data_IF_339374211450
#
_entry.id   IF_339374211450
#
_cell.length_a   1.000
_cell.length_b   1.000
_cell.length_c   1.000
_cell.angle_alpha   90.00
_cell.angle_beta   90.00
_cell.angle_gamma   90.00
#
_symmetry.space_group_name_H-M   'P 1'
#
loop_
_entity.id
_entity.type
_entity.pdbx_description
1 polymer ?
#
# COMPACT_ATOMS: atom_id res chain seq x y z
N UNK A 1 -37.32 17.56 3.31
CA UNK A 1 -35.90 17.56 3.93
C UNK A 1 -35.39 16.56 3.73
N UNK A 2 -34.56 17.19 2.79
CA UNK A 2 -33.22 16.09 1.79
C UNK A 2 -32.09 15.55 2.46
N UNK A 3 -32.09 14.02 3.01
CA UNK A 3 -30.24 13.50 3.29
C UNK A 3 -29.82 12.97 2.02
N UNK A 4 -28.92 14.08 1.52
CA UNK A 4 -28.59 14.10 0.18
C UNK A 4 -26.67 13.55 1.34
N UNK A 5 -26.74 12.02 1.08
CA UNK A 5 -25.07 11.67 1.78
C UNK A 5 -24.37 11.36 0.38
N UNK A 6 -23.42 11.87 0.28
CA UNK A 6 -22.14 11.57 -0.76
C UNK A 6 -21.32 10.93 0.06
N UNK A 7 -22.21 9.82 -0.75
CA UNK A 7 -20.91 8.54 -0.79
C UNK A 7 -19.57 9.27 -1.54
N UNK A 8 -18.08 9.50 -1.35
CA UNK A 8 -16.93 9.71 -1.62
C UNK A 8 -17.01 9.02 -3.77
N UNK A 9 -17.41 9.82 -4.27
CA UNK A 9 -17.17 9.14 -5.77
C UNK A 9 -15.81 8.69 -6.14
N UNK A 10 -15.09 8.22 -5.10
CA UNK A 10 -13.35 7.86 -5.09
C UNK A 10 -13.41 6.75 -5.58
N UNK A 11 -13.08 6.02 -6.55
CA UNK A 11 -12.45 4.77 -6.81
C UNK A 11 -11.56 4.51 -7.15
N UNK A 12 -10.75 3.43 -6.72
CA UNK A 12 -9.26 3.07 -5.97
C UNK A 12 -8.54 2.95 -8.17
N UNK A 13 -9.67 2.88 -8.58
CA UNK A 13 -9.28 2.82 -10.37
C UNK A 13 -8.35 3.76 -10.77
N UNK A 14 -8.87 5.39 -10.40
CA UNK A 14 -8.40 6.10 -10.43
C UNK A 14 -7.14 6.75 -9.69
N UNK A 15 -6.68 5.93 -9.04
CA UNK A 15 -5.65 6.15 -8.18
C UNK A 15 -4.22 5.78 -9.09
N UNK A 16 -3.75 6.36 -9.30
CA UNK A 16 -1.79 6.13 -9.81
C UNK A 16 -1.25 5.30 -9.18
N UNK A 17 -0.69 3.88 -9.75
CA UNK A 17 -0.56 2.90 -9.19
C UNK A 17 1.17 3.44 -9.72
N UNK A 18 2.31 3.21 -8.83
CA UNK A 18 3.40 3.09 -9.11
C UNK A 18 4.05 2.05 -9.16
N UNK A 19 5.15 1.33 -10.01
CA UNK A 19 6.07 0.34 -9.56
C UNK A 19 7.14 0.37 -8.56
N UNK A 20 6.44 0.60 -6.78
CA UNK A 20 7.06 0.67 -5.66
C UNK A 20 6.53 -0.65 -4.87
N UNK A 21 7.57 -1.24 -4.30
CA UNK A 21 6.85 -2.06 -3.29
C UNK A 21 7.19 -1.62 -1.72
N UNK A 22 6.41 -2.14 -0.56
CA UNK A 22 6.78 -1.81 0.60
C UNK A 22 7.52 -3.16 1.34
N UNK A 23 8.88 -3.09 1.96
CA UNK A 23 9.45 -3.89 2.53
C UNK A 23 8.98 -3.84 4.24
N UNK A 24 9.70 -4.67 5.08
CA UNK A 24 9.57 -4.52 6.26
C UNK A 24 10.68 -5.20 6.85
N UNK A 25 11.94 -4.02 7.68
CA UNK A 25 13.20 -4.93 8.08
C UNK A 25 12.98 -5.93 9.16
N UNK A 26 12.01 -6.04 9.27
CA UNK A 26 11.66 -7.55 10.41
C UNK A 26 12.47 -8.40 10.69
N UNK A 27 12.71 -8.92 9.60
CA UNK A 27 13.86 -10.36 9.40
C UNK A 27 15.13 -9.50 9.47
N UNK A 28 15.83 -8.54 9.53
CA UNK A 28 16.80 -8.12 9.12
C UNK A 28 17.12 -8.46 7.90
N UNK A 29 16.63 -8.65 6.66
CA UNK A 29 16.97 -8.59 5.44
C UNK A 29 16.73 -7.10 4.74
N UNK A 30 18.07 -6.83 4.11
CA UNK A 30 17.70 -5.37 2.99
C UNK A 30 16.69 -5.95 1.48
N UNK A 31 16.02 -5.12 1.95
CA UNK A 31 15.23 -5.42 0.11
C UNK A 31 15.58 -5.32 -0.93
N UNK A 32 16.88 -4.75 -1.37
CA UNK A 32 17.66 -4.79 -2.80
C UNK A 32 18.59 -6.11 -2.28
N UNK A 33 18.48 -6.71 -1.48
CA UNK A 33 19.13 -8.60 -1.78
C UNK A 33 18.03 -8.94 -2.00
N UNK A 34 16.61 -8.97 -1.74
CA UNK A 34 15.97 -9.67 -2.06
C UNK A 34 15.36 -9.37 -3.44
N UNK A 35 15.00 -8.29 -3.86
CA UNK A 35 14.45 -7.76 -5.22
C UNK A 35 14.78 -8.60 -6.25
N UNK A 36 15.97 -8.74 -6.57
CA UNK A 36 17.04 -9.13 -7.21
C UNK A 36 16.92 -10.36 -7.20
N UNK A 37 16.66 -10.99 -6.19
CA UNK A 37 16.52 -12.67 -5.91
C UNK A 37 15.12 -13.27 -6.60
N UNK A 38 13.71 -12.07 -6.30
CA UNK A 38 12.59 -12.39 -6.69
C UNK A 38 12.77 -12.01 -8.21
N UNK A 39 13.16 -11.55 -9.00
CA UNK A 39 13.19 -11.00 -10.16
C UNK A 39 13.13 -12.36 -10.89
N UNK A 40 12.15 -12.60 -11.85
CA UNK A 40 12.20 -13.92 -12.63
C UNK A 40 13.59 -13.69 -13.35
N UNK A 41 14.09 -14.95 -12.66
CA UNK A 41 15.28 -15.94 -13.73
C UNK A 41 16.64 -15.12 -13.91
N UNK A 42 17.20 -14.36 -13.14
CA UNK A 42 18.55 -13.74 -13.72
C UNK A 42 19.55 -13.87 -12.52
N UNK A 43 19.26 -14.81 -11.69
CA UNK A 43 20.87 -15.24 -10.50
C UNK A 43 20.42 -17.02 -10.16
N UNK A 44 21.63 -17.51 -10.54
CA UNK A 44 21.51 -19.01 -10.13
C UNK A 44 21.17 -19.49 -9.03
N UNK A 45 20.00 -19.86 -8.53
CA UNK A 45 19.36 -20.17 -7.46
C UNK A 45 20.40 -21.36 -6.31
N UNK A 46 21.41 -20.56 -5.80
CA UNK A 46 22.10 -20.90 -4.93
C UNK A 46 21.12 -21.39 -3.49
N UNK A 47 21.82 -21.84 -2.94
CA UNK A 47 20.91 -22.76 -1.46
C UNK A 47 20.84 -21.03 -0.46
N UNK A 48 22.19 -20.32 -0.27
CA UNK A 48 21.45 -19.00 0.40
C UNK A 48 20.16 -18.14 -0.46
N UNK A 49 20.08 -18.35 -1.79
CA UNK A 49 19.53 -17.45 -2.82
C UNK A 49 17.94 -17.67 -2.06
N UNK A 50 17.77 -19.08 -1.87
CA UNK A 50 16.57 -19.84 -1.76
C UNK A 50 16.17 -19.65 -0.31
N UNK A 51 17.40 -19.93 0.66
CA UNK A 51 16.41 -19.30 2.07
C UNK A 51 16.17 -17.91 2.06
N UNK A 52 16.83 -17.00 1.59
CA UNK A 52 16.35 -15.45 1.57
C UNK A 52 15.04 -15.46 1.28
N UNK A 53 14.25 -16.20 0.16
CA UNK A 53 13.26 -16.55 -0.31
C UNK A 53 12.41 -16.50 0.01
N UNK A 54 12.14 -17.82 0.75
CA UNK A 54 11.55 -18.42 1.90
C UNK A 54 11.76 -17.39 2.90
N UNK A 55 12.70 -16.82 3.78
CA UNK A 55 12.30 -16.36 4.74
C UNK A 55 11.57 -14.95 4.19
N UNK A 56 11.84 -13.94 3.31
CA UNK A 56 10.77 -13.24 2.85
C UNK A 56 9.23 -13.36 2.70
N UNK A 57 9.51 -14.43 1.52
CA UNK A 57 7.88 -14.65 0.74
C UNK A 57 6.58 -14.70 1.57
N UNK A 58 6.73 -14.66 3.28
CA UNK A 58 5.77 -14.49 4.18
C UNK A 58 5.20 -13.56 4.60
N UNK A 59 6.24 -12.53 4.63
CA UNK A 59 5.98 -11.04 5.12
C UNK A 59 5.25 -10.27 3.49
N UNK A 60 6.17 -10.70 2.68
CA UNK A 60 5.54 -10.29 1.46
C UNK A 60 3.87 -10.86 0.95
N UNK A 61 3.55 -11.51 1.39
CA UNK A 61 2.19 -11.88 1.17
C UNK A 61 1.60 -11.61 2.35
N UNK A 62 1.97 -11.55 3.55
CA UNK A 62 0.72 -10.60 4.25
C UNK A 62 0.38 -9.38 3.90
N UNK A 63 1.80 -8.57 3.38
CA UNK A 63 1.40 -7.43 2.99
C UNK A 63 0.45 -7.54 2.03
N UNK A 64 0.62 -8.08 1.29
CA UNK A 64 -0.26 -8.12 -0.23
C UNK A 64 -1.49 -8.61 0.38
N UNK A 65 -1.87 -9.31 0.57
CA UNK A 65 -3.18 -9.87 1.08
C UNK A 65 -3.79 -8.86 2.26
N UNK A 66 -3.16 -8.42 3.15
CA UNK A 66 -3.32 -7.30 3.96
C UNK A 66 -3.75 -5.86 3.27
N UNK A 67 -3.19 -5.48 2.31
CA UNK A 67 -3.58 -4.29 2.06
C UNK A 67 -4.41 -4.12 0.53
N UNK A 68 -4.56 -5.93 -0.41
CA UNK A 68 -6.00 -5.97 -1.69
C UNK A 68 -7.04 -6.00 -0.57
N UNK A 69 -7.20 -6.47 0.48
CA UNK A 69 -8.29 -6.87 1.51
C UNK A 69 -8.60 -5.45 2.17
N UNK A 70 -7.84 -4.55 2.28
CA UNK A 70 -8.28 -3.73 3.23
C UNK A 70 -8.19 -4.34 5.18
N UNK A 71 -7.46 -5.12 5.21
CA UNK A 71 -7.40 -5.91 6.78
C UNK A 71 -6.00 -5.34 7.61
N UNK A 72 -6.29 -5.00 8.73
CA UNK A 72 -5.29 -4.10 9.84
C UNK A 72 -3.93 -5.70 9.35
N UNK A 73 -3.06 -4.90 8.96
CA UNK A 73 -1.89 -6.04 8.87
C UNK A 73 -0.93 -5.58 10.51
N UNK A 74 -0.33 -6.77 10.76
CA UNK A 74 0.49 -6.98 11.61
C UNK A 74 2.12 -6.27 11.24
N UNK A 75 2.02 -7.11 9.84
CA UNK A 75 3.55 -6.66 9.22
C UNK A 75 3.40 -4.64 8.68
N UNK A 76 4.08 -3.70 9.60
CA UNK A 76 3.68 -2.47 9.08
C UNK A 76 5.29 -1.87 8.41
N UNK A 77 4.92 -1.30 7.29
CA UNK A 77 6.44 -1.39 6.51
C UNK A 77 6.90 -0.16 6.74
N UNK A 78 8.41 0.19 6.66
CA UNK A 78 9.21 1.04 7.19
C UNK A 78 9.72 1.47 5.80
N UNK A 79 9.72 0.85 5.15
CA UNK A 79 10.59 1.55 3.73
C UNK A 79 10.11 1.13 2.54
N UNK A 80 9.39 2.09 1.53
CA UNK A 80 9.46 1.59 -0.29
C UNK A 80 10.56 1.75 -0.77
N UNK A 81 10.55 1.12 -2.19
CA UNK A 81 11.75 0.55 -2.83
C UNK A 81 11.51 0.98 -4.38
N UNK A 82 11.54 1.68 -4.47
CA UNK A 82 11.40 1.96 -6.28
C UNK A 82 12.49 1.42 -7.10
N UNK A 83 13.12 1.01 -8.31
CA UNK A 83 14.09 0.56 -8.76
C UNK A 83 13.87 0.81 -10.50
N UNK A 84 14.27 -0.12 -11.30
CA UNK A 84 14.07 -0.18 -13.06
C UNK A 84 13.01 -1.39 -13.24
N UNK A 85 12.15 -0.89 -13.76
CA UNK A 85 11.26 -1.69 -14.56
C UNK A 85 11.14 -1.51 -15.66
N UNK A 86 10.92 -3.13 -17.05
CA UNK A 86 11.42 -2.31 -18.02
C UNK A 86 12.20 -1.98 -18.93
N UNK A 87 13.52 -1.25 -18.11
CA UNK A 87 14.61 -1.13 -18.16
C UNK A 87 14.47 0.69 -18.27
N UNK A 88 12.99 0.95 -17.62
CA UNK A 88 12.96 2.89 -17.83
C UNK A 88 12.94 2.40 -15.94
N UNK A 89 13.59 4.09 -15.46
CA UNK A 89 13.62 4.46 -14.31
C UNK A 89 12.38 4.56 -14.09
N UNK A 90 11.73 3.87 -12.77
CA UNK A 90 10.03 4.23 -12.16
C UNK A 90 10.23 5.83 -12.25
N UNK A 91 8.95 5.97 -12.49
CA UNK A 91 8.49 7.52 -11.82
C UNK A 91 8.08 7.45 -10.30
N UNK A 92 8.36 8.79 -9.90
CA UNK A 92 8.05 8.97 -8.69
C UNK A 92 6.54 9.94 -8.48
N UNK A 93 6.22 9.40 -7.77
CA UNK A 93 4.55 10.82 -7.13
C UNK A 93 5.36 11.98 -7.27
N UNK A 94 4.78 13.03 -7.55
CA UNK A 94 5.01 14.24 -7.46
C UNK A 94 4.20 14.49 -6.82
N UNK A 95 3.70 16.13 -6.10
CA UNK A 95 3.02 16.94 -5.13
C UNK A 95 2.11 16.91 -5.68
N UNK A 96 1.66 16.65 -6.76
CA UNK A 96 -0.39 16.90 -7.08
C UNK A 96 -0.68 15.47 -6.91
N UNK A 97 -0.11 14.29 -6.47
CA UNK A 97 -0.12 12.83 -6.41
C UNK A 97 -0.49 12.95 -4.82
N UNK A 98 -1.94 13.28 -4.57
CA UNK A 98 -2.09 13.64 -3.15
C UNK A 98 -2.37 11.74 -2.36
N UNK A 99 -2.69 10.83 -3.36
CA UNK A 99 -2.97 9.27 -3.11
C UNK A 99 -2.62 8.72 -4.11
N UNK A 100 -1.90 7.59 -3.80
CA UNK A 100 -1.17 6.53 -4.88
C UNK A 100 -1.39 4.92 -4.38
N UNK A 101 -1.31 4.14 -5.28
CA UNK A 101 -0.82 3.11 -4.60
C UNK A 101 0.56 2.23 -5.54
N UNK A 102 0.92 1.18 -4.63
CA UNK A 102 2.14 0.16 -5.03
C UNK A 102 1.49 -1.31 -5.61
N UNK A 103 2.42 -1.79 -5.66
CA UNK A 103 2.13 -2.90 -6.12
C UNK A 103 1.54 -4.03 -5.38
N UNK A 104 2.11 -3.91 -3.96
CA UNK A 104 1.85 -4.52 -3.28
C UNK A 104 0.32 -4.38 -2.22
N UNK A 105 -0.46 -3.50 -3.16
CA UNK A 105 -2.02 -3.20 -2.91
C UNK A 105 -2.05 -1.91 -1.58
N UNK A 106 -0.82 -1.48 -1.72
CA UNK A 106 -0.49 -0.29 -0.23
C UNK A 106 -1.31 0.92 -0.71
N UNK A 107 -2.05 1.43 -0.07
CA UNK A 107 -2.33 2.97 -0.33
C UNK A 107 -1.59 4.05 0.19
N UNK A 108 -1.19 4.90 -0.39
CA UNK A 108 -0.12 6.08 0.11
C UNK A 108 -0.63 7.29 0.25
N UNK A 109 -0.21 8.25 0.94
CA UNK A 109 -0.70 9.57 1.07
C UNK A 109 0.67 10.65 1.34
N UNK A 110 0.43 11.67 0.17
CA UNK A 110 1.53 12.76 0.20
C UNK A 110 1.25 13.35 1.93
N UNK A 111 2.44 13.98 2.18
CA UNK A 111 1.98 14.90 3.49
C UNK A 111 1.21 15.51 3.61
N UNK A 112 0.31 16.76 2.52
CA UNK A 112 -0.50 17.42 2.57
C UNK A 112 -1.79 16.49 3.09
N UNK A 113 -1.96 15.39 2.13
CA UNK A 113 -3.32 14.79 2.36
C UNK A 113 -3.16 13.78 4.03
N UNK A 114 -1.94 13.49 4.14
CA UNK A 114 -2.06 12.94 5.35
C UNK A 114 -2.21 13.78 6.57
N UNK A 115 -1.82 15.40 6.26
CA UNK A 115 -1.71 16.17 7.83
C UNK A 115 -3.23 16.26 7.98
N UNK A 116 -4.14 16.21 6.39
CA UNK A 116 -5.65 16.59 6.34
C UNK A 116 -6.08 15.21 7.29
N UNK A 117 -6.09 14.08 6.83
CA UNK A 117 -6.05 13.02 7.73
C UNK A 117 -6.00 12.82 9.28
N UNK A 118 -4.90 13.17 9.63
CA UNK A 118 -3.73 13.48 10.66
C UNK A 118 -5.23 14.48 11.43
N UNK A 119 -5.86 15.33 11.07
CA UNK A 119 -6.63 16.72 11.97
C UNK A 119 -7.48 15.74 12.50
N UNK A 120 -8.54 14.80 11.17
CA UNK A 120 -9.60 14.39 11.19
C UNK A 120 -9.60 13.15 12.63
N UNK A 121 -8.25 12.91 13.64
CA UNK A 121 -8.10 11.90 14.64
C UNK A 121 -8.76 10.18 13.71
N UNK A 122 -8.36 10.00 12.67
CA UNK A 122 -8.65 8.82 12.36
C UNK A 122 -8.29 7.88 12.85
N UNK A 123 -6.89 7.69 13.95
CA UNK A 123 -6.21 7.00 14.63
C UNK A 123 -4.70 7.39 14.57
N UNK A 124 -3.98 7.61 15.28
CA UNK A 124 -2.39 8.03 15.30
C UNK A 124 -1.31 6.52 14.82
N UNK A 125 -2.08 5.93 14.56
CA UNK A 125 -1.37 4.36 14.19
C UNK A 125 -2.05 4.21 12.53
N UNK A 126 -3.02 4.63 12.21
CA UNK A 126 -3.57 4.84 10.44
C UNK A 126 -2.82 4.96 9.38
N UNK A 127 -1.89 5.84 9.97
CA UNK A 127 -0.73 6.77 9.05
C UNK A 127 0.85 6.31 9.50
N UNK A 128 0.99 5.62 8.84
CA UNK A 128 2.72 5.06 9.11
C UNK A 128 3.70 6.06 8.34
N UNK A 129 4.74 6.50 8.45
CA UNK A 129 5.77 6.94 7.67
C UNK A 129 6.52 5.89 7.02
N UNK A 130 6.74 6.74 5.87
CA UNK A 130 7.44 5.30 4.67
C UNK A 130 8.47 6.41 4.44
N UNK A 131 9.83 6.42 3.98
CA UNK A 131 10.60 7.13 2.79
C UNK A 131 10.58 5.80 1.15
N UNK A 132 11.08 6.48 0.08
CA UNK A 132 11.08 5.85 -0.64
C UNK A 132 12.32 5.78 -0.71
N UNK A 133 13.12 4.75 -1.20
CA UNK A 133 14.82 4.69 -1.59
C UNK A 133 14.91 3.84 -2.37
N UNK A 134 16.11 3.75 -3.76
CA UNK A 134 16.68 3.26 -4.91
C UNK A 134 16.83 1.95 -4.32
N UNK A 135 16.53 1.07 -5.07
CA UNK A 135 17.05 -0.07 -5.03
C UNK A 135 18.36 -0.27 -5.29
N UNK A 136 19.16 0.69 -6.38
CA UNK A 136 20.06 0.00 -6.64
C UNK A 136 21.09 0.89 -5.85
N UNK A 137 21.06 1.76 -5.85
CA UNK A 137 22.19 2.76 -4.73
C UNK A 137 21.83 2.49 -3.00
N UNK A 138 20.67 2.03 -2.99
CA UNK A 138 20.12 2.00 -1.32
C UNK A 138 20.27 3.77 -0.74
N UNK A 139 20.04 4.42 -1.78
CA UNK A 139 19.50 5.87 -1.35
C UNK A 139 18.53 6.51 -1.01
N UNK A 140 18.14 7.76 -0.53
CA UNK A 140 17.18 8.12 -0.33
C UNK A 140 16.75 8.72 -1.96
N UNK A 141 15.82 7.95 -2.44
CA UNK A 141 15.06 8.32 -3.92
C UNK A 141 13.96 9.97 -3.80
N UNK A 142 13.72 9.86 -2.79
CA UNK A 142 12.82 11.30 -2.47
C UNK A 142 13.12 11.62 -0.78
N UNK A 143 13.40 13.07 -0.59
CA UNK A 143 13.48 13.04 0.36
C UNK A 143 12.41 13.51 1.07
N UNK A 144 10.98 13.56 0.25
CA UNK A 144 9.49 13.91 1.12
C UNK A 144 9.21 12.21 1.93
N UNK A 145 8.46 12.83 2.94
CA UNK A 145 7.98 11.29 3.77
C UNK A 145 6.27 11.29 3.35
N UNK A 146 5.93 10.19 2.78
CA UNK A 146 4.48 9.65 2.64
C UNK A 146 4.15 9.00 3.90
N UNK A 147 2.84 8.75 3.93
CA UNK A 147 2.14 7.84 4.79
C UNK A 147 1.54 6.64 4.75
N UNK A 148 2.09 5.67 4.55
CA UNK A 148 1.46 4.51 4.20
C UNK A 148 0.02 3.99 4.97
N UNK A 149 -1.32 3.64 4.81
CA UNK A 149 -2.43 3.36 4.64
C UNK A 149 -2.44 1.99 6.09
N UNK A 150 -1.85 2.13 6.99
CA UNK A 150 -2.61 0.84 8.03
C UNK A 150 -3.98 0.87 8.30
N UNK A 151 -5.14 -0.30 8.24
CA UNK A 151 -6.07 0.18 8.66
C UNK A 151 -6.26 -1.04 9.87
N UNK A 152 -7.03 -0.24 10.79
CA UNK A 152 -7.17 -0.48 11.89
C UNK A 152 -8.75 -0.81 12.43
N UNK A 153 -9.50 -0.18 11.67
CA UNK A 153 -10.57 -0.92 12.14
C UNK A 153 -11.82 -0.79 10.27
N UNK A 154 -12.38 -2.29 10.19
CA UNK A 154 -13.22 -2.86 9.18
C UNK A 154 -14.45 -2.53 10.41
N UNK A 155 -15.39 -1.72 9.62
CA UNK A 155 -16.64 -1.33 9.38
C UNK A 155 -17.63 -2.08 8.87
N UNK A 156 -18.45 -3.04 8.63
CA UNK A 156 -18.66 -3.55 7.39
C UNK A 156 -20.32 -3.15 8.21
N UNK A 157 -20.72 -2.18 7.04
CA UNK A 157 -22.35 -1.73 6.88
C UNK A 157 -23.46 -2.75 6.31
N UNK A 158 -24.19 -3.17 6.46
CA UNK A 158 -25.45 -3.99 5.70
C UNK A 158 -26.24 -2.90 5.44
N UNK A 159 -26.47 -2.54 4.26
CA UNK A 159 -27.54 -1.67 3.77
C UNK A 159 -28.82 -2.97 3.71
N UNK A 160 -29.72 -2.92 5.22
CA UNK A 160 -30.87 -3.43 4.52
C UNK A 160 -31.77 -2.86 3.63
N UNK A 161 -31.90 -3.35 2.35
CA UNK A 161 -32.93 -2.53 1.68
C UNK A 161 -34.22 -3.25 2.07
N UNK A 162 -34.87 -3.35 2.94
CA UNK A 162 -36.02 -3.23 3.48
C UNK A 162 -36.69 -3.53 2.08
N UNK A 163 -37.28 -4.85 1.59
CA UNK A 163 -38.37 -4.53 0.01
C UNK A 163 -39.38 -4.04 1.07
N UNK A 164 -39.80 -3.17 0.73
CA UNK A 164 -41.28 -2.61 1.02
C UNK A 164 -41.96 -2.92 -0.15
N UNK A 165 -42.84 -4.02 0.39
CA UNK A 165 -43.73 -5.00 -0.69
C UNK A 165 -44.80 -3.33 -0.48
N UNK A 166 -44.82 -3.38 -1.61
CA UNK A 166 -46.14 -2.31 -2.72
C UNK A 166 -47.09 -3.11 -2.86
N UNK A 167 -47.92 -3.03 -1.80
CA UNK A 167 -49.66 -2.69 -2.03
C UNK A 167 -50.33 -3.68 -2.34
N UNK A 168 -51.23 -4.44 -1.37
CA UNK A 168 -52.35 -4.94 -1.84
C UNK A 168 -53.56 -3.94 -2.83
N UNK A 169 -54.57 -4.78 -3.31
CA UNK A 169 -55.67 -4.18 -4.15
C UNK A 169 -56.03 -4.08 -5.30
N UNK A 170 -56.44 -5.17 -6.09
CA UNK A 170 -57.27 -4.78 -7.40
C UNK A 170 -58.13 -6.14 -7.20
#
# INVERSE_FOLDING_TARGET
MSNQVYVCQFALDRVQQYDMEASVKGSGLMYPEIRGILGVGLEPETLEVKEKKEKYFPFSLELSDTNHFFIQSKAIPDALWVGIYQNEAIKLPTREDYIFSIWNGGILFNPSCAAILKQHRLGENILTPVQIYDLSTGCLASDETYYFLNLYERREYICETKHAQINNLY
#
